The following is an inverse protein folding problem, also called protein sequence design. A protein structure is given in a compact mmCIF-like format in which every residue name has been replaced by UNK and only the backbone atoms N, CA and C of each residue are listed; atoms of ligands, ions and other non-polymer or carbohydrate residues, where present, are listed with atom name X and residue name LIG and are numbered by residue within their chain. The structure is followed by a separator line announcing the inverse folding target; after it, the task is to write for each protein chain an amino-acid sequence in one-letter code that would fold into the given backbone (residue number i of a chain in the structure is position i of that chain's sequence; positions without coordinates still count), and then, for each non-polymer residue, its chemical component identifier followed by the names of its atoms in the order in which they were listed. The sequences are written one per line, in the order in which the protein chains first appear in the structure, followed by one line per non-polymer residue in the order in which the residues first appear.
data_IF_146392752469
#
_entry.id   IF_146392752469
#
_cell.length_a   1.000
_cell.length_b   1.000
_cell.length_c   1.000
_cell.angle_alpha   90.00
_cell.angle_beta   90.00
_cell.angle_gamma   90.00
#
_symmetry.space_group_name_H-M   'P 1'
#
loop_
_entity.id
_entity.type
_entity.pdbx_description
1 polymer ?
#
# COMPACT_ATOMS: atom_id res chain seq x y z
N UNK A 1 -32.04 -36.39 28.06
CA UNK A 1 -31.45 -35.29 29.09
C UNK A 1 -29.96 -35.11 28.22
N UNK A 2 -30.23 -34.04 27.75
CA UNK A 2 -29.22 -33.89 26.68
C UNK A 2 -28.26 -32.70 27.77
N UNK A 3 -26.61 -32.84 27.71
CA UNK A 3 -26.29 -32.29 28.71
C UNK A 3 -25.84 -30.96 27.80
N UNK A 4 -25.99 -29.92 28.36
CA UNK A 4 -25.21 -28.89 27.29
C UNK A 4 -23.90 -28.40 27.85
N UNK A 5 -22.84 -28.49 27.56
CA UNK A 5 -21.50 -28.25 27.70
C UNK A 5 -21.45 -26.46 27.13
N UNK A 6 -21.17 -26.03 28.50
CA UNK A 6 -21.16 -24.48 28.69
C UNK A 6 -20.05 -24.39 28.15
N UNK A 7 -19.48 -23.80 26.68
CA UNK A 7 -18.01 -23.36 26.44
C UNK A 7 -18.10 -21.94 26.82
N UNK A 8 -17.29 -22.01 28.27
CA UNK A 8 -17.01 -20.69 28.26
C UNK A 8 -15.85 -20.44 27.68
N UNK A 9 -16.44 -19.31 26.91
CA UNK A 9 -15.94 -18.45 26.15
C UNK A 9 -14.84 -18.07 26.81
N UNK A 10 -13.33 -18.10 26.85
CA UNK A 10 -12.46 -17.54 27.46
C UNK A 10 -12.17 -15.88 27.05
N UNK A 11 -12.48 -14.96 27.16
CA UNK A 11 -12.03 -13.82 26.70
C UNK A 11 -10.71 -13.15 26.92
N UNK A 12 -9.90 -13.76 25.92
CA UNK A 12 -8.43 -13.62 25.67
C UNK A 12 -8.48 -11.76 25.56
N UNK A 13 -8.30 -11.08 26.37
CA UNK A 13 -7.75 -9.96 26.13
C UNK A 13 -6.27 -9.79 25.09
N UNK A 14 -6.86 -9.33 23.92
CA UNK A 14 -5.85 -9.20 22.87
C UNK A 14 -5.22 -7.82 23.04
N UNK A 15 -3.60 -8.50 23.13
CA UNK A 15 -2.76 -7.36 23.32
C UNK A 15 -2.98 -5.88 22.40
N UNK A 16 -3.67 -4.75 23.47
CA UNK A 16 -3.24 -3.48 22.07
C UNK A 16 -2.60 -3.00 21.28
N UNK A 17 -0.76 -3.55 21.24
CA UNK A 17 0.21 -3.47 20.38
C UNK A 17 0.76 -4.83 20.43
N UNK A 18 1.45 -4.86 19.68
CA UNK A 18 2.78 -6.86 19.26
C UNK A 18 3.79 -5.84 19.56
N UNK A 19 4.70 -6.72 20.45
CA UNK A 19 6.19 -6.75 21.08
C UNK A 19 6.45 -6.73 19.87
N UNK A 20 6.91 -7.06 18.62
CA UNK A 20 7.18 -7.05 17.52
C UNK A 20 6.16 -7.02 16.56
N UNK A 21 6.29 -6.18 16.15
CA UNK A 21 5.01 -5.20 14.70
C UNK A 21 5.80 -5.77 13.34
N UNK A 22 4.74 -6.75 12.81
CA UNK A 22 4.85 -7.66 11.45
C UNK A 22 4.67 -6.72 9.74
N UNK A 23 4.61 -5.13 10.38
CA UNK A 23 4.43 -4.17 9.69
C UNK A 23 5.65 -3.69 8.84
N UNK A 24 6.04 -4.03 7.57
CA UNK A 24 6.74 -3.73 6.67
C UNK A 24 6.78 -2.53 5.76
N UNK A 25 5.12 -3.12 5.26
CA UNK A 25 5.04 -0.94 4.68
C UNK A 25 3.52 -1.07 4.57
N UNK A 26 3.69 0.73 5.00
CA UNK A 26 2.25 1.13 5.26
C UNK A 26 2.33 2.43 3.31
N UNK A 27 1.77 2.52 2.01
CA UNK A 27 1.53 3.37 1.35
C UNK A 27 -0.16 4.14 1.19
N UNK A 28 -0.46 5.03 0.82
CA UNK A 28 -1.28 5.47 0.22
C UNK A 28 -1.05 5.96 -0.91
N UNK A 29 -1.85 5.51 -2.02
CA UNK A 29 -2.10 5.82 -3.27
C UNK A 29 -2.90 6.22 -4.02
N UNK A 30 -2.93 7.25 -4.70
CA UNK A 30 -4.18 8.05 -5.70
C UNK A 30 -3.78 7.68 -6.67
N UNK A 31 -4.53 7.05 -7.82
CA UNK A 31 -4.25 7.03 -9.37
C UNK A 31 -5.82 7.99 -10.07
N UNK A 32 -4.69 8.96 -11.01
CA UNK A 32 -5.71 9.62 -11.92
C UNK A 32 -5.67 9.95 -13.44
N UNK A 33 -6.36 10.37 -13.82
CA UNK A 33 -6.17 11.25 -15.29
C UNK A 33 -5.85 12.35 -15.25
N UNK A 34 -4.60 12.63 -16.01
CA UNK A 34 -4.57 13.80 -16.20
C UNK A 34 -3.86 14.62 -18.01
N UNK A 35 -3.92 15.78 -18.31
CA UNK A 35 -3.90 15.68 -19.36
C UNK A 35 -2.73 16.09 -19.94
N UNK A 36 -1.67 15.60 -19.07
CA UNK A 36 -0.09 15.83 -18.76
C UNK A 36 0.65 14.73 -18.51
N UNK A 37 1.91 14.29 -18.42
CA UNK A 37 2.20 13.68 -18.06
C UNK A 37 2.91 13.83 -16.57
N UNK A 38 2.06 13.94 -15.70
CA UNK A 38 2.47 14.79 -14.14
C UNK A 38 3.60 14.33 -13.77
N UNK A 39 4.40 13.14 -13.66
CA UNK A 39 5.95 13.57 -13.50
C UNK A 39 6.79 14.33 -13.63
N UNK A 40 6.75 14.88 -14.56
CA UNK A 40 7.58 16.13 -15.08
C UNK A 40 7.25 17.29 -14.65
N UNK A 41 6.54 17.60 -13.51
CA UNK A 41 5.43 18.67 -13.35
C UNK A 41 5.09 19.32 -11.67
N UNK A 42 4.60 17.88 -11.39
CA UNK A 42 4.35 17.69 -10.17
C UNK A 42 5.33 17.48 -8.68
N UNK A 43 6.52 17.12 -9.26
CA UNK A 43 7.86 16.49 -8.20
C UNK A 43 8.21 18.03 -8.18
N UNK A 44 8.32 18.95 -8.57
CA UNK A 44 9.03 20.19 -8.41
C UNK A 44 8.15 21.56 -7.83
N UNK A 45 6.44 20.95 -7.94
CA UNK A 45 5.68 21.66 -7.16
C UNK A 45 5.33 21.20 -5.77
N UNK A 46 5.52 19.60 -5.49
CA UNK A 46 5.24 19.43 -4.30
C UNK A 46 6.88 19.42 -3.44
N UNK A 47 7.50 19.27 -4.12
CA UNK A 47 9.02 19.45 -3.18
C UNK A 47 9.12 21.39 -2.79
N UNK A 48 8.77 22.36 -3.40
CA UNK A 48 8.66 23.08 -2.74
C UNK A 48 7.28 23.50 -1.33
N UNK A 49 6.34 22.53 -1.92
CA UNK A 49 4.95 23.60 -1.48
C UNK A 49 4.76 22.08 -0.01
N UNK A 50 5.73 20.93 -0.19
CA UNK A 50 5.74 20.53 1.30
C UNK A 50 7.05 20.48 1.64
N UNK A 51 8.09 21.03 1.40
CA UNK A 51 9.58 21.63 1.81
C UNK A 51 9.90 20.13 1.94
N UNK A 52 10.00 19.20 0.94
CA UNK A 52 11.06 18.15 0.52
C UNK A 52 12.63 18.20 0.94
N UNK A 53 13.22 17.57 1.37
CA UNK A 53 14.59 17.51 1.78
C UNK A 53 15.56 17.22 0.76
N UNK A 54 14.81 15.95 -0.38
CA UNK A 54 15.76 15.38 -1.63
C UNK A 54 14.23 15.04 -2.75
N UNK A 55 14.86 15.27 -3.92
CA UNK A 55 14.28 14.48 -4.87
C UNK A 55 15.44 14.03 -5.96
N UNK A 56 15.08 12.81 -6.27
CA UNK A 56 15.18 11.79 -6.79
C UNK A 56 14.57 11.01 -7.80
N UNK A 57 15.36 10.45 -9.17
CA UNK A 57 14.58 9.39 -10.42
C UNK A 57 14.41 8.09 -9.69
N UNK A 58 13.75 7.64 -9.84
CA UNK A 58 13.34 6.01 -9.70
C UNK A 58 14.03 5.02 -10.59
N UNK A 59 14.02 3.98 -10.23
CA UNK A 59 15.20 2.70 -11.34
C UNK A 59 14.15 3.05 -12.89
N UNK A 60 12.32 3.10 -12.66
CA UNK A 60 11.56 3.15 -13.35
C UNK A 60 11.33 4.36 -14.63
N UNK A 61 12.18 5.70 -14.01
CA UNK A 61 12.74 6.79 -14.84
C UNK A 61 12.96 6.23 -16.25
N UNK A 62 14.03 5.21 -16.07
CA UNK A 62 15.01 4.92 -16.85
C UNK A 62 14.23 4.05 -18.68
N UNK A 63 13.02 3.99 -17.53
CA UNK A 63 12.00 3.54 -18.78
C UNK A 63 11.43 4.19 -20.07
N UNK A 64 11.64 3.97 -21.47
CA UNK A 64 10.99 5.31 -22.16
C UNK A 64 9.60 5.42 -21.95
N UNK A 65 9.24 6.89 -21.99
CA UNK A 65 7.62 7.34 -21.93
C UNK A 65 6.57 6.65 -23.19
N UNK A 66 7.35 6.25 -24.30
CA UNK A 66 6.55 5.47 -25.21
C UNK A 66 5.92 3.92 -24.70
N UNK A 67 7.00 3.17 -24.05
CA UNK A 67 6.74 2.14 -23.52
C UNK A 67 5.80 2.25 -22.47
N UNK A 68 6.31 3.05 -21.28
CA UNK A 68 5.16 3.25 -20.21
C UNK A 68 3.78 3.57 -20.99
N UNK A 69 3.80 4.30 -21.71
CA UNK A 69 2.14 4.34 -22.45
C UNK A 69 1.82 3.45 -23.25
N UNK A 70 2.63 2.56 -23.76
CA UNK A 70 1.71 1.31 -24.54
C UNK A 70 1.07 0.21 -23.59
N UNK A 71 2.40 0.25 -22.62
CA UNK A 71 1.32 -1.19 -21.33
C UNK A 71 0.91 -0.50 -20.55
N UNK A 72 -0.48 -0.63 -20.32
CA UNK A 72 -1.37 -0.65 -19.10
C UNK A 72 -0.44 -0.88 -17.50
N UNK A 73 0.45 -2.09 -17.30
CA UNK A 73 0.69 -2.44 -16.08
C UNK A 73 1.61 -1.04 -15.67
N UNK A 74 2.38 -0.20 -16.61
CA UNK A 74 3.59 0.50 -16.69
C UNK A 74 2.73 2.01 -16.48
N UNK A 75 1.65 2.10 -16.71
CA UNK A 75 0.82 3.35 -16.82
C UNK A 75 1.20 4.35 -15.02
N UNK A 76 1.10 3.24 -14.17
CA UNK A 76 1.23 3.68 -13.01
C UNK A 76 2.53 3.88 -11.94
N UNK A 77 3.32 3.39 -12.14
CA UNK A 77 5.04 3.34 -12.02
C UNK A 77 5.66 4.64 -11.49
N UNK A 78 5.76 4.67 -10.11
CA UNK A 78 6.57 6.18 -9.96
C UNK A 78 7.81 6.24 -10.73
N UNK A 79 7.72 7.37 -10.82
CA UNK A 79 9.33 7.57 -11.92
C UNK A 79 10.38 8.59 -11.37
N UNK A 80 9.63 9.60 -9.83
CA UNK A 80 10.07 10.30 -9.17
C UNK A 80 9.94 9.68 -7.49
N UNK A 81 10.86 10.16 -6.57
CA UNK A 81 10.84 9.90 -5.71
C UNK A 81 11.14 11.46 -4.50
N UNK A 82 10.34 11.75 -3.76
CA UNK A 82 10.64 13.16 -2.84
C UNK A 82 10.77 12.63 -1.53
N UNK A 83 11.54 13.08 -0.95
CA UNK A 83 12.02 12.75 0.53
C UNK A 83 11.23 13.84 0.97
N UNK A 84 10.66 13.55 2.11
CA UNK A 84 9.45 14.41 2.86
C UNK A 84 9.26 13.62 4.09
N UNK A 85 10.60 14.22 5.04
CA UNK A 85 10.33 14.26 6.35
C UNK A 85 10.57 12.65 6.69
N UNK A 86 9.80 11.36 7.28
CA UNK A 86 9.99 10.13 7.25
C UNK A 86 8.89 10.03 6.51
N UNK A 87 8.51 10.31 5.36
CA UNK A 87 8.03 9.82 3.92
C UNK A 87 8.48 10.17 2.79
N UNK A 88 8.37 8.95 2.06
CA UNK A 88 8.76 9.40 0.52
C UNK A 88 7.13 9.97 -0.42
N UNK A 89 7.29 10.21 -1.01
CA UNK A 89 6.26 10.60 -2.54
C UNK A 89 6.74 10.65 -3.48
N UNK A 90 5.99 9.60 -4.25
CA UNK A 90 6.67 8.53 -5.21
C UNK A 90 5.51 9.41 -6.17
N UNK A 91 5.62 9.84 -7.61
CA UNK A 91 5.03 10.40 -8.50
C UNK A 91 5.45 10.20 -9.30
N UNK A 92 4.33 9.46 -10.16
CA UNK A 92 4.24 8.92 -11.71
C UNK A 92 3.57 9.51 -12.57
N UNK A 93 3.16 9.54 -13.76
CA UNK A 93 2.87 9.89 -15.26
C UNK A 93 1.20 10.67 -14.52
N UNK A 94 0.75 9.44 -13.93
CA UNK A 94 -0.86 9.25 -13.52
C UNK A 94 -1.03 8.40 -11.95
N UNK A 95 -0.19 8.82 -11.36
CA UNK A 95 -0.31 8.11 -9.81
C UNK A 95 0.45 9.30 -9.06
N UNK A 96 0.18 9.35 -7.74
CA UNK A 96 0.91 9.62 -6.76
C UNK A 96 0.53 8.52 -5.75
N UNK A 97 2.11 8.53 -4.66
CA UNK A 97 1.91 7.31 -3.90
C UNK A 97 2.82 8.00 -2.47
N UNK A 98 2.03 8.23 -1.60
CA UNK A 98 2.91 8.28 0.14
C UNK A 98 3.28 7.48 0.76
N UNK A 99 4.25 6.87 0.83
CA UNK A 99 5.08 5.81 1.61
C UNK A 99 5.71 6.24 2.85
N UNK A 100 5.33 5.66 4.02
CA UNK A 100 5.40 5.77 5.10
C UNK A 100 7.09 4.80 5.38
N UNK A 101 8.18 6.01 6.22
CA UNK A 101 9.23 4.63 6.45
C UNK A 101 9.08 4.09 7.73
N UNK A 102 9.59 3.12 8.22
CA UNK A 102 9.06 2.01 9.15
C UNK A 102 10.70 2.61 10.61
N UNK A 103 9.86 2.81 11.43
CA UNK A 103 8.91 1.67 12.06
C UNK A 103 7.53 3.21 11.78
N UNK A 104 6.36 2.18 11.71
CA UNK A 104 4.94 3.30 11.54
C UNK A 104 4.55 3.92 12.54
N UNK A 105 3.92 4.98 12.81
CA UNK A 105 3.82 6.18 14.16
C UNK A 105 2.19 6.27 14.43
N UNK A 106 1.41 5.22 13.48
CA UNK A 106 0.31 4.97 13.43
C UNK A 106 -0.45 6.04 12.51
N UNK A 107 -2.29 5.36 12.37
CA UNK A 107 -3.05 6.23 11.51
C UNK A 107 -3.37 7.82 11.62
N UNK A 108 -3.14 8.28 12.78
CA UNK A 108 -3.59 9.84 13.43
C UNK A 108 -2.03 10.49 12.25
N UNK A 109 -0.95 9.93 12.39
CA UNK A 109 0.01 10.97 11.88
C UNK A 109 0.36 10.59 10.53
N UNK A 110 0.55 9.10 9.95
CA UNK A 110 0.04 8.92 8.45
C UNK A 110 -1.36 9.65 7.96
N UNK A 111 -2.65 9.77 8.38
CA UNK A 111 -3.65 10.19 7.93
C UNK A 111 -3.20 11.87 7.52
N UNK A 112 -2.21 12.56 8.51
CA UNK A 112 -2.30 14.11 8.45
C UNK A 112 -1.44 14.32 7.61
N UNK A 113 -0.49 13.48 6.84
CA UNK A 113 0.76 13.91 5.83
C UNK A 113 -0.36 13.31 4.53
N UNK A 114 -1.15 12.05 4.45
CA UNK A 114 -2.06 12.06 3.11
C UNK A 114 -2.96 13.59 3.22
N UNK A 115 -3.59 14.06 3.73
CA UNK A 115 -4.66 14.99 4.10
C UNK A 115 -3.86 15.95 3.26
N UNK A 116 -2.53 16.39 4.09
CA UNK A 116 -1.67 17.08 3.07
C UNK A 116 -1.51 17.04 1.80
N UNK A 117 -0.89 15.80 1.73
CA UNK A 117 -0.50 16.05 0.25
C UNK A 117 -1.43 16.42 -1.00
N UNK A 118 -2.47 15.59 -0.24
CA UNK A 118 -3.95 15.42 -1.13
C UNK A 118 -4.48 17.07 -1.04
N UNK A 119 -4.47 18.09 -0.29
CA UNK A 119 -4.70 19.57 -0.01
C UNK A 119 -3.98 20.29 -1.43
N UNK A 120 -2.30 19.72 -1.19
CA UNK A 120 -1.22 20.35 -1.88
C UNK A 120 -1.67 19.69 -3.69
N UNK A 121 -2.27 18.56 -3.67
CA UNK A 121 -2.31 17.84 -5.54
C UNK A 121 -3.85 18.20 -5.67
N UNK A 122 -4.78 18.98 -5.01
CA UNK A 122 -5.86 19.71 -5.10
C UNK A 122 -5.85 21.54 -5.76
N UNK A 123 -4.76 21.64 -4.85
CA UNK A 123 -4.21 23.32 -4.97
C UNK A 123 -3.64 23.53 -6.36
N UNK A 124 -2.81 22.13 -7.36
CA UNK A 124 -2.44 22.38 -8.50
C UNK A 124 -3.27 22.53 -9.52
N UNK A 125 -4.67 21.73 -9.55
CA UNK A 125 -6.00 21.82 -10.38
C UNK A 125 -5.10 20.77 -11.83
N UNK A 126 -4.39 19.89 -11.95
CA UNK A 126 -3.59 19.34 -12.88
C UNK A 126 -4.28 17.84 -13.15
N UNK A 127 -4.55 17.63 -11.89
CA UNK A 127 -5.17 16.23 -12.39
C UNK A 127 -6.71 16.47 -12.77
N UNK A 128 -7.01 15.76 -13.79
CA UNK A 128 -8.79 16.13 -13.87
C UNK A 128 -9.63 15.33 -13.28
N UNK A 129 -9.49 13.81 -13.09
CA UNK A 129 -10.11 12.57 -12.39
C UNK A 129 -9.34 11.66 -11.24
N UNK A 130 -10.12 11.67 -10.73
CA UNK A 130 -9.36 10.64 -9.25
C UNK A 130 -9.84 9.39 -9.80
N UNK A 131 -9.00 8.45 -10.51
CA UNK A 131 -9.85 6.86 -10.41
C UNK A 131 -9.97 6.28 -9.57
N UNK A 132 -8.90 6.39 -8.88
CA UNK A 132 -8.89 5.14 -7.35
C UNK A 132 -8.14 6.02 -6.35
N UNK A 133 -8.52 5.61 -5.04
CA UNK A 133 -7.60 6.15 -3.46
C UNK A 133 -7.40 4.60 -3.37
N UNK A 134 -6.07 4.29 -2.84
CA UNK A 134 -6.10 2.68 -2.39
C UNK A 134 -5.22 3.11 -0.98
N UNK A 135 -5.42 2.35 0.29
CA UNK A 135 -4.60 2.25 1.59
C UNK A 135 -3.88 0.81 1.59
N UNK A 136 -2.69 0.76 1.65
CA UNK A 136 -2.08 -0.39 1.98
C UNK A 136 -1.13 -0.87 2.93
N UNK A 137 -1.65 -1.97 4.02
CA UNK A 137 -0.89 -1.83 4.84
C UNK A 137 0.14 -3.73 4.46
N UNK A 138 1.76 -4.33 4.50
CA UNK A 138 2.02 -5.11 3.70
C UNK A 138 2.33 -5.40 5.59
N UNK A 139 2.14 -6.54 6.07
CA UNK A 139 2.51 -7.58 7.14
C UNK A 139 3.61 -8.69 6.93
N UNK A 140 5.21 -8.61 7.22
CA UNK A 140 5.82 -10.44 7.26
C UNK A 140 5.74 -10.33 8.39
N UNK A 141 4.92 -12.10 8.46
CA UNK A 141 4.90 -12.86 9.03
C UNK A 141 5.57 -13.78 9.48
N UNK A 142 6.83 -14.25 9.82
CA UNK A 142 7.68 -14.95 10.34
C UNK A 142 7.18 -16.79 11.09
N UNK A 143 7.88 -17.59 10.12
CA UNK A 143 7.24 -18.95 10.90
C UNK A 143 5.55 -19.51 11.66
N UNK A 144 4.92 -18.29 10.10
CA UNK A 144 3.95 -18.61 10.28
C UNK A 144 3.32 -20.38 10.32
N UNK A 145 3.98 -21.20 10.20
CA UNK A 145 3.55 -23.04 10.56
C UNK A 145 3.15 -22.95 11.80
N UNK A 146 4.17 -21.82 13.36
CA UNK A 146 3.43 -22.36 14.09
C UNK A 146 2.24 -21.56 14.76
N UNK A 147 2.30 -20.83 14.03
CA UNK A 147 0.42 -20.05 14.60
C UNK A 147 -1.00 -20.66 13.84
N UNK A 148 -0.45 -21.36 12.47
CA UNK A 148 -1.93 -22.00 11.54
C UNK A 148 -1.75 -23.75 12.33
N UNK A 149 -2.64 -23.61 13.38
CA UNK A 149 -2.73 -25.07 13.56
C UNK A 149 -4.04 -25.77 12.71
N UNK A 150 -4.03 -24.87 11.81
CA UNK A 150 -5.32 -25.55 10.73
C UNK A 150 -4.75 -26.00 9.66
N UNK A 151 -5.19 -27.44 8.92
CA UNK A 151 -4.77 -27.54 7.85
C UNK A 151 -6.45 -27.17 6.53
N UNK A 152 -6.08 -26.50 5.57
CA UNK A 152 -6.82 -26.15 4.75
C UNK A 152 -7.55 -27.41 3.80
N UNK A 153 -8.36 -27.86 3.60
CA UNK A 153 -8.58 -28.80 2.15
C UNK A 153 -9.53 -28.04 1.21
N UNK A 154 -8.80 -28.13 0.02
CA UNK A 154 -9.47 -27.62 -1.16
C UNK A 154 -9.52 -28.32 -2.39
N UNK A 155 -10.67 -29.12 -2.36
CA UNK A 155 -10.86 -30.27 -3.17
C UNK A 155 -9.81 -31.37 -2.96
N UNK A 156 -9.12 -31.58 -4.05
CA UNK A 156 -8.57 -33.05 -3.16
C UNK A 156 -7.10 -32.62 -2.70
N UNK A 157 -6.86 -31.41 -2.94
CA UNK A 157 -5.35 -30.59 -2.29
C UNK A 157 -5.76 -30.39 -0.52
N UNK A 158 -4.58 -30.99 0.07
CA UNK A 158 -4.66 -30.96 1.61
C UNK A 158 -3.23 -30.36 1.76
N UNK A 159 -2.93 -29.26 2.13
CA UNK A 159 -1.75 -28.36 2.68
C UNK A 159 -2.13 -27.60 4.00
N UNK A 160 -1.35 -26.84 4.29
CA UNK A 160 -1.05 -25.20 5.20
C UNK A 160 -1.60 -24.59 4.43
N UNK A 161 -2.19 -23.41 5.09
CA UNK A 161 -2.61 -21.79 4.46
C UNK A 161 -1.57 -21.55 3.22
N UNK A 162 0.07 -21.64 4.07
CA UNK A 162 0.72 -20.73 3.30
C UNK A 162 0.80 -21.21 2.24
N UNK A 163 1.06 -22.86 2.04
CA UNK A 163 1.30 -23.72 0.02
C UNK A 163 0.07 -23.37 -0.27
N UNK A 164 -0.57 -23.70 0.25
CA UNK A 164 -2.46 -23.08 -0.87
C UNK A 164 -1.88 -21.81 -1.44
N UNK A 165 -1.53 -21.00 -0.42
CA UNK A 165 -2.32 -19.59 -0.77
C UNK A 165 -0.94 -19.63 -1.92
N UNK A 166 0.35 -19.99 -1.61
CA UNK A 166 1.36 -19.99 -2.35
C UNK A 166 1.04 -20.37 -3.72
N UNK A 167 0.51 -21.45 -3.78
CA UNK A 167 0.32 -22.05 -5.48
C UNK A 167 -0.64 -21.94 -5.78
N UNK A 168 -1.78 -21.04 -5.51
CA UNK A 168 -2.87 -20.38 -5.78
C UNK A 168 -2.07 -18.77 -6.41
N UNK A 169 -1.42 -18.15 -6.34
CA UNK A 169 -1.04 -16.75 -6.17
C UNK A 169 0.15 -16.68 -7.45
N UNK A 170 1.47 -17.70 -7.65
CA UNK A 170 1.86 -17.67 -8.74
C UNK A 170 1.46 -17.61 -9.88
N UNK A 171 0.49 -18.29 -10.25
CA UNK A 171 -0.12 -17.86 -11.37
C UNK A 171 -1.43 -16.82 -11.71
N UNK A 172 -1.72 -15.71 -10.53
CA UNK A 172 -2.36 -14.65 -10.50
C UNK A 172 -1.82 -13.76 -9.83
N UNK A 173 -2.05 -12.46 -10.31
CA UNK A 173 -1.54 -11.39 -9.99
C UNK A 173 -3.03 -10.89 -8.92
N UNK A 174 -3.14 -11.48 -7.38
CA UNK A 174 -4.04 -11.17 -7.05
C UNK A 174 -3.83 -10.38 -5.90
N UNK A 175 -3.59 -8.60 -5.60
CA UNK A 175 -3.83 -7.93 -4.81
C UNK A 175 -4.74 -7.74 -4.09
N UNK A 176 -4.75 -8.37 -2.71
CA UNK A 176 -5.95 -8.19 -1.60
C UNK A 176 -5.82 -6.74 -1.01
N UNK A 177 -6.91 -5.90 -1.63
CA UNK A 177 -7.38 -4.88 -1.69
C UNK A 177 -8.26 -4.73 -0.07
N UNK A 178 -7.82 -4.29 0.84
CA UNK A 178 -8.72 -4.34 1.88
C UNK A 178 -9.41 -3.17 2.20
N UNK A 179 -10.73 -3.44 1.73
CA UNK A 179 -11.55 -1.68 1.40
C UNK A 179 -11.81 -2.04 2.99
N UNK A 180 -11.48 -0.87 3.59
CA UNK A 180 -12.40 -0.54 4.94
C UNK A 180 -13.06 0.44 4.63
N UNK A 181 -14.07 0.07 5.05
CA UNK A 181 -15.52 1.31 4.59
C UNK A 181 -14.99 2.38 5.70
N UNK A 182 -15.12 3.73 5.49
CA UNK A 182 -14.69 4.90 6.71
C UNK A 182 -15.86 5.40 7.12
#
# INVERSE_FOLDING_TARGET
LINYVSLSVLSMKLPSKLGKEPLVTVLFEIRFTAKLALSNILPGILFSKLGCENIEPTPHAQIPEQIRRADPNLKYLPLVALKWQRYQVLVGDSSVVLSCDIPYLGWTDFRTHILSLINELEQTKLISEVERYSLKYVDVIENVQNFLKHSITYGKYKGSIISVIKRKFSNSLFKYNFTRNI
#
